data_IF_013824360512
#
_entry.id   IF_013824360512
#
_cell.length_a   1.000
_cell.length_b   1.000
_cell.length_c   1.000
_cell.angle_alpha   90.00
_cell.angle_beta   90.00
_cell.angle_gamma   90.00
#
_symmetry.space_group_name_H-M   'P 1'
#
loop_
_entity.id
_entity.type
_entity.pdbx_description
1 polymer ?
#
# COMPACT_ATOMS: atom_id res chain seq x y z
N UNK A 1 -15.78 -2.78 22.72
CA UNK A 1 -15.57 -2.95 21.65
C UNK A 1 -13.88 -3.19 22.22
N UNK A 2 -13.16 -3.82 22.69
CA UNK A 2 -11.81 -3.92 22.85
C UNK A 2 -10.62 -2.89 22.17
N UNK A 3 -10.59 -1.84 22.27
CA UNK A 3 -9.75 -0.82 21.04
C UNK A 3 -8.25 -0.99 21.79
N UNK A 4 -7.59 -2.09 21.20
CA UNK A 4 -5.93 -1.49 21.51
C UNK A 4 -5.59 -0.67 20.19
N UNK A 5 -4.95 0.42 21.16
CA UNK A 5 -4.50 1.31 20.31
C UNK A 5 -3.83 1.01 18.97
N UNK A 6 -4.29 1.65 17.44
CA UNK A 6 -3.53 1.71 16.40
C UNK A 6 -4.01 0.13 15.69
N UNK A 7 -5.00 -0.20 16.22
CA UNK A 7 -5.78 -1.83 15.37
C UNK A 7 -6.90 -1.26 14.85
N UNK A 8 -7.10 0.02 14.83
CA UNK A 8 -8.40 0.66 14.31
C UNK A 8 -8.32 1.84 13.35
N UNK A 9 -8.94 2.23 12.51
CA UNK A 9 -9.29 3.85 11.99
C UNK A 9 -10.29 3.53 12.13
N UNK A 10 -11.16 5.08 11.34
CA UNK A 10 -12.09 5.50 11.12
C UNK A 10 -11.52 5.91 9.83
N UNK A 11 -12.53 5.11 8.13
CA UNK A 11 -12.55 5.64 7.15
C UNK A 11 -13.96 6.52 7.26
N UNK A 12 -14.03 7.75 6.22
CA UNK A 12 -14.52 8.67 6.26
C UNK A 12 -16.02 8.39 4.89
N UNK A 13 -16.80 8.02 4.51
CA UNK A 13 -17.81 7.57 3.64
C UNK A 13 -18.35 8.01 2.71
N UNK A 14 -18.79 9.05 4.05
CA UNK A 14 -20.08 10.43 3.03
C UNK A 14 -19.33 11.83 4.14
N UNK A 15 -19.41 12.26 3.02
CA UNK A 15 -19.14 14.14 3.36
C UNK A 15 -19.36 15.40 2.77
N UNK A 16 -20.08 16.00 2.52
CA UNK A 16 -20.30 17.28 1.95
C UNK A 16 -18.72 17.99 1.66
N UNK A 17 -17.74 17.78 2.96
CA UNK A 17 -16.25 17.98 2.46
C UNK A 17 -16.05 17.30 1.30
N UNK A 18 -14.63 17.90 1.08
CA UNK A 18 -13.58 16.53 0.01
C UNK A 18 -12.74 15.99 1.12
N UNK A 19 -13.29 15.01 1.78
CA UNK A 19 -12.74 13.87 2.97
C UNK A 19 -12.89 12.49 2.87
N UNK A 20 -13.76 12.75 1.57
CA UNK A 20 -13.91 10.78 1.45
C UNK A 20 -13.17 10.28 0.77
N UNK A 21 -13.08 8.85 1.69
CA UNK A 21 -11.91 7.79 1.46
C UNK A 21 -10.54 8.53 2.49
N UNK A 22 -10.81 9.80 3.59
CA UNK A 22 -9.39 10.01 4.43
C UNK A 22 -10.10 8.95 5.68
N UNK A 23 -8.54 8.94 5.82
CA UNK A 23 -8.43 8.11 7.62
C UNK A 23 -8.09 8.41 8.67
N UNK A 24 -8.43 8.16 9.78
CA UNK A 24 -7.43 8.47 11.04
C UNK A 24 -8.13 7.24 11.88
N UNK A 25 -6.78 7.31 13.01
CA UNK A 25 -6.45 6.20 13.70
C UNK A 25 -7.37 5.99 15.01
N UNK A 26 -7.61 5.69 15.39
CA UNK A 26 -8.87 5.20 16.40
C UNK A 26 -8.08 4.94 18.19
N UNK A 27 -7.68 6.20 18.53
CA UNK A 27 -6.91 6.29 19.82
C UNK A 27 -8.21 5.52 20.92
N UNK A 28 -9.13 5.96 21.05
CA UNK A 28 -9.95 4.92 22.09
C UNK A 28 -11.56 4.98 21.83
N UNK A 29 -12.07 4.24 22.35
CA UNK A 29 -13.87 4.27 22.65
C UNK A 29 -13.83 4.48 23.73
N UNK A 30 -14.72 4.70 24.12
CA UNK A 30 -15.58 5.05 25.66
C UNK A 30 -17.18 5.77 25.30
N UNK A 31 -17.64 4.20 25.57
CA UNK A 31 -19.66 4.70 25.63
C UNK A 31 -19.85 5.16 23.90
N UNK A 32 -20.38 6.51 24.01
CA UNK A 32 -20.35 6.86 22.15
C UNK A 32 -19.32 8.26 22.04
N UNK A 33 -18.55 7.64 22.49
CA UNK A 33 -17.21 8.75 22.09
C UNK A 33 -16.45 7.84 21.50
N UNK A 34 -15.65 8.87 20.27
CA UNK A 34 -14.76 8.28 20.15
C UNK A 34 -13.11 9.11 19.86
N UNK A 35 -12.86 8.64 20.49
CA UNK A 35 -11.05 9.31 20.28
C UNK A 35 -10.32 9.36 19.25
N UNK A 36 -9.78 10.58 18.46
CA UNK A 36 -8.81 9.73 17.52
C UNK A 36 -7.62 10.67 17.90
N UNK A 37 -6.72 9.67 17.14
CA UNK A 37 -4.91 9.84 17.44
C UNK A 37 -4.80 10.89 15.76
N UNK A 38 -4.73 11.60 15.81
CA UNK A 38 -4.16 12.38 14.54
C UNK A 38 -2.83 12.85 14.07
N UNK A 39 -1.91 12.01 15.19
CA UNK A 39 -0.57 11.75 14.89
C UNK A 39 -0.06 10.37 14.70
N UNK A 40 -0.85 9.59 14.34
CA UNK A 40 -0.47 8.34 13.93
C UNK A 40 0.01 8.43 12.31
N UNK A 41 1.04 7.52 12.31
CA UNK A 41 2.11 7.90 10.85
C UNK A 41 1.37 7.69 9.85
N UNK A 42 0.15 6.76 9.60
CA UNK A 42 -0.70 5.65 8.83
C UNK A 42 -1.83 6.86 8.64
N UNK A 43 -2.16 7.90 9.26
CA UNK A 43 -3.23 8.87 8.64
C UNK A 43 -3.51 9.73 6.74
N UNK A 44 -4.35 9.44 6.43
CA UNK A 44 -4.33 10.30 5.80
C UNK A 44 -4.58 11.80 5.27
N UNK A 45 -5.15 11.74 6.87
CA UNK A 45 -5.50 13.53 7.61
C UNK A 45 -5.19 13.88 8.69
N UNK A 46 -4.48 15.00 9.15
CA UNK A 46 -3.75 15.49 10.25
C UNK A 46 -4.67 16.02 10.86
N UNK A 47 -6.08 16.71 10.68
CA UNK A 47 -6.34 17.22 11.37
C UNK A 47 -7.96 17.09 10.87
N UNK A 48 -8.75 16.98 12.39
CA UNK A 48 -10.49 16.69 12.53
C UNK A 48 -11.46 17.75 13.44
N UNK A 49 -10.62 19.06 12.92
CA UNK A 49 -10.99 20.23 13.96
C UNK A 49 -12.35 20.76 12.76
N UNK A 50 -12.30 19.93 11.67
CA UNK A 50 -13.08 20.89 10.82
C UNK A 50 -14.26 19.74 10.33
N UNK A 51 -14.48 18.71 10.92
CA UNK A 51 -15.35 17.48 10.47
C UNK A 51 -16.56 18.29 10.37
N UNK A 52 -17.47 17.80 9.06
CA UNK A 52 -18.78 18.82 9.04
C UNK A 52 -19.99 17.59 9.97
N UNK A 53 -20.85 18.14 10.23
CA UNK A 53 -21.50 17.70 11.05
C UNK A 53 -22.39 16.32 10.39
N UNK A 54 -22.48 16.27 9.34
CA UNK A 54 -22.79 15.23 8.21
C UNK A 54 -22.02 14.09 7.92
N UNK A 55 -20.65 14.06 8.49
CA UNK A 55 -19.44 13.37 8.12
C UNK A 55 -20.33 12.24 8.98
N UNK A 56 -20.01 10.94 7.85
CA UNK A 56 -20.53 9.29 7.60
C UNK A 56 -18.68 8.70 8.32
N UNK A 57 -18.73 7.96 9.20
CA UNK A 57 -17.48 7.35 9.23
C UNK A 57 -17.90 5.66 9.02
N UNK A 58 -16.80 4.71 8.66
CA UNK A 58 -16.87 3.56 9.09
C UNK A 58 -15.51 3.29 10.18
N UNK A 59 -15.96 2.14 11.28
CA UNK A 59 -14.60 1.60 11.73
C UNK A 59 -14.19 0.77 11.24
N UNK A 60 -13.07 0.77 11.15
CA UNK A 60 -12.33 -0.79 10.33
C UNK A 60 -10.67 -0.88 11.20
N UNK A 61 -10.95 -2.41 11.19
CA UNK A 61 -9.75 -2.65 11.78
C UNK A 61 -8.02 -3.12 10.64
N UNK A 62 -7.13 -1.95 11.17
CA UNK A 62 -6.01 -2.34 10.46
C UNK A 62 -5.56 -4.23 9.99
N UNK A 63 -5.08 -4.23 8.72
CA UNK A 63 -4.15 -5.50 8.55
C UNK A 63 -2.95 -5.64 8.95
N UNK A 64 -2.81 -6.39 9.78
CA UNK A 64 -1.39 -6.66 10.41
C UNK A 64 -0.82 -7.84 9.57
N UNK A 65 0.77 -7.96 10.33
CA UNK A 65 1.36 -9.52 9.81
C UNK A 65 0.79 -10.34 10.75
N UNK A 66 0.25 -10.47 11.71
CA UNK A 66 -0.55 -11.42 11.97
C UNK A 66 -1.47 -12.13 11.18
N UNK A 67 -2.25 -11.41 10.73
CA UNK A 67 -3.52 -11.75 9.99
C UNK A 67 -2.54 -12.49 8.60
N UNK A 68 -1.91 -11.94 8.60
CA UNK A 68 -1.08 -12.83 7.06
C UNK A 68 -1.26 -14.24 6.90
N UNK A 69 -0.69 -14.93 8.59
CA UNK A 69 -1.30 -16.27 8.68
C UNK A 69 -2.25 -16.91 8.46
N UNK A 70 -3.39 -16.51 8.90
CA UNK A 70 -4.60 -16.69 8.36
C UNK A 70 -4.79 -16.41 6.76
N UNK A 71 -4.00 -15.65 6.09
CA UNK A 71 -4.44 -15.43 4.47
C UNK A 71 -3.49 -16.66 4.00
N UNK A 72 -2.36 -17.09 4.22
CA UNK A 72 -1.22 -18.24 3.81
C UNK A 72 -1.77 -19.84 4.75
N UNK A 73 -2.47 -19.46 5.59
CA UNK A 73 -2.97 -20.95 6.41
C UNK A 73 -1.91 -21.49 6.74
N UNK A 74 -1.74 -22.96 7.04
CA UNK A 74 -0.63 -23.88 7.45
C UNK A 74 -0.15 -24.29 6.38
N UNK A 75 0.19 -23.35 5.40
CA UNK A 75 1.37 -23.60 4.18
C UNK A 75 2.70 -22.50 4.40
N UNK A 76 2.42 -21.80 5.83
CA UNK A 76 3.56 -21.17 6.46
C UNK A 76 4.92 -21.91 6.43
N UNK A 77 6.35 -22.11 6.15
CA UNK A 77 7.19 -22.72 6.63
C UNK A 77 8.14 -22.02 7.38
N UNK A 78 7.69 -22.46 8.41
CA UNK A 78 8.84 -22.14 9.64
C UNK A 78 9.52 -22.86 10.06
N UNK A 79 11.04 -22.74 9.83
CA UNK A 79 11.73 -23.03 10.60
C UNK A 79 12.18 -23.13 12.51
N UNK A 80 12.14 -24.56 13.19
CA UNK A 80 12.27 -23.91 14.28
C UNK A 80 14.10 -23.53 14.96
N UNK A 81 14.73 -22.83 14.00
CA UNK A 81 15.53 -22.53 14.28
C UNK A 81 15.97 -20.96 14.00
N UNK A 82 15.01 -20.32 13.76
CA UNK A 82 14.94 -19.00 13.25
C UNK A 82 16.02 -18.61 12.41
N UNK A 83 15.82 -19.31 11.20
CA UNK A 83 16.89 -18.86 9.71
C UNK A 83 16.24 -18.81 8.80
N UNK A 84 16.65 -18.54 7.77
CA UNK A 84 16.72 -17.06 6.67
C UNK A 84 16.57 -18.09 5.58
N UNK A 85 17.42 -19.42 5.65
CA UNK A 85 17.78 -20.56 4.84
C UNK A 85 16.99 -21.30 4.73
N UNK A 86 15.82 -21.94 5.81
CA UNK A 86 14.76 -23.00 5.58
C UNK A 86 13.72 -22.20 6.19
N UNK A 87 13.48 -20.85 6.55
CA UNK A 87 11.89 -20.47 6.65
C UNK A 87 11.74 -19.33 5.66
N UNK A 88 10.22 -19.53 5.01
CA UNK A 88 9.79 -18.50 4.03
C UNK A 88 9.66 -17.06 5.13
N UNK A 89 9.74 -16.57 4.56
CA UNK A 89 9.84 -14.79 4.74
C UNK A 89 9.14 -13.87 3.92
N UNK A 90 8.52 -12.31 4.81
CA UNK A 90 7.70 -11.42 3.98
C UNK A 90 9.46 -10.30 4.38
N UNK A 91 9.18 -10.35 2.83
CA UNK A 91 10.09 -8.61 2.91
C UNK A 91 9.20 -7.49 2.81
N UNK A 92 8.49 -7.06 3.83
CA UNK A 92 7.89 -5.66 4.00
C UNK A 92 8.51 -4.69 3.66
N UNK A 93 8.15 -3.58 2.60
CA UNK A 93 7.96 -2.17 2.70
C UNK A 93 7.42 -1.35 3.30
N UNK A 94 8.21 -0.29 3.73
CA UNK A 94 8.14 0.73 4.42
C UNK A 94 8.97 1.95 4.61
N UNK A 95 8.92 2.16 3.24
CA UNK A 95 9.96 3.48 2.76
C UNK A 95 11.50 2.49 2.55
N UNK A 96 11.71 1.02 3.08
CA UNK A 96 12.65 0.52 3.06
C UNK A 96 12.32 -1.05 3.16
N UNK A 97 12.80 -2.31 1.87
CA UNK A 97 12.37 -3.15 2.60
C UNK A 97 13.27 -4.25 4.09
N UNK A 98 12.30 -4.76 4.77
CA UNK A 98 13.11 -5.18 6.16
C UNK A 98 12.22 -6.75 5.75
N UNK A 99 13.40 -7.40 6.50
CA UNK A 99 12.68 -9.15 6.25
C UNK A 99 12.22 -9.55 7.81
N UNK A 100 11.09 -10.03 7.44
CA UNK A 100 10.31 -11.01 8.83
C UNK A 100 10.37 -12.66 8.28
N UNK A 101 10.25 -12.78 9.54
CA UNK A 101 9.96 -14.74 9.98
C UNK A 101 9.35 -14.89 10.26
N UNK A 102 8.44 -16.00 10.00
CA UNK A 102 7.62 -16.62 11.36
C UNK A 102 7.96 -17.59 12.01
N UNK A 103 7.72 -17.99 13.31
CA UNK A 103 8.20 -18.81 14.08
C UNK A 103 6.96 -19.05 15.07
N UNK A 104 6.77 -20.10 15.21
CA UNK A 104 5.61 -20.75 16.08
C UNK A 104 4.32 -20.06 16.49
N UNK A 105 3.89 -19.44 15.01
CA UNK A 105 2.86 -18.46 14.90
C UNK A 105 2.67 -17.02 14.96
N UNK A 106 4.67 -16.53 14.82
CA UNK A 106 4.77 -15.46 15.76
C UNK A 106 5.79 -14.70 14.50
N UNK A 107 5.11 -14.05 13.89
CA UNK A 107 6.17 -12.93 13.12
C UNK A 107 7.43 -12.30 14.36
N UNK A 108 8.09 -12.14 13.58
CA UNK A 108 9.70 -11.43 14.13
C UNK A 108 10.44 -10.66 13.28
N UNK A 109 10.92 -9.39 13.52
CA UNK A 109 11.67 -8.92 12.27
C UNK A 109 13.38 -8.85 12.36
N UNK A 110 13.71 -8.92 11.14
CA UNK A 110 15.49 -9.22 10.92
C UNK A 110 15.94 -10.39 11.76
N UNK A 111 17.05 -10.71 10.94
CA UNK A 111 17.52 -11.86 11.61
C UNK A 111 18.62 -11.06 13.10
N UNK A 112 18.28 -12.36 14.15
CA UNK A 112 19.48 -12.04 15.73
C UNK A 112 18.75 -10.89 16.37
N UNK A 113 17.20 -10.44 15.81
CA UNK A 113 16.71 -9.79 16.82
C UNK A 113 15.24 -10.27 16.84
N UNK A 114 15.35 -10.66 18.42
CA UNK A 114 13.61 -11.42 18.77
C UNK A 114 12.63 -10.31 19.01
N UNK A 115 12.77 -9.51 18.02
CA UNK A 115 11.78 -8.22 18.00
C UNK A 115 10.39 -8.90 17.74
N UNK A 116 9.52 -8.93 18.28
CA UNK A 116 7.94 -9.36 17.76
C UNK A 116 7.40 -8.41 17.03
N UNK A 117 7.13 -8.54 15.58
CA UNK A 117 6.74 -7.89 14.57
C UNK A 117 5.15 -8.12 14.54
N UNK A 118 4.38 -8.97 15.17
CA UNK A 118 3.17 -9.63 14.83
C UNK A 118 2.05 -8.61 14.74
N UNK A 119 2.07 -7.47 15.58
CA UNK A 119 1.19 -6.96 15.58
C UNK A 119 1.46 -5.60 14.76
N UNK A 120 2.21 -5.83 13.64
CA UNK A 120 2.86 -4.33 12.39
C UNK A 120 1.75 -4.59 11.81
N UNK A 121 1.07 -3.19 11.51
CA UNK A 121 0.24 -2.74 10.74
C UNK A 121 0.51 -2.59 9.02
N UNK A 122 -0.15 -3.37 8.11
CA UNK A 122 0.04 -3.14 6.71
C UNK A 122 -0.78 -1.57 6.84
N UNK A 123 0.30 -0.49 6.31
CA UNK A 123 -0.34 0.84 6.08
C UNK A 123 -0.06 1.09 5.23
N UNK A 124 -1.33 1.91 4.42
CA UNK A 124 -0.79 2.53 2.92
C UNK A 124 0.46 3.08 2.66
N UNK A 125 0.31 2.52 1.17
CA UNK A 125 1.64 2.68 0.67
C UNK A 125 2.58 1.73 1.09
N UNK A 126 2.54 1.00 2.28
CA UNK A 126 3.19 -0.38 2.24
C UNK A 126 2.84 -1.66 1.25
N UNK A 127 3.74 -2.31 1.11
CA UNK A 127 3.45 -3.83 0.95
C UNK A 127 4.71 -4.63 0.74
N UNK A 128 4.50 -5.80 0.50
CA UNK A 128 5.49 -6.64 0.92
C UNK A 128 5.51 -7.71 -0.57
N UNK A 129 6.65 -8.56 -0.43
CA UNK A 129 7.05 -9.70 -1.27
C UNK A 129 6.99 -11.12 -0.31
N UNK A 130 6.21 -11.90 -0.58
CA UNK A 130 6.56 -13.32 0.34
C UNK A 130 7.18 -14.62 -0.33
N UNK A 131 8.65 -14.67 0.16
CA UNK A 131 9.84 -15.04 -0.13
C UNK A 131 9.24 -16.69 0.01
N UNK A 132 8.94 -17.75 -0.83
CA UNK A 132 9.00 -19.14 -0.29
C UNK A 132 10.53 -19.67 -0.09
N UNK A 133 10.92 -20.36 0.43
CA UNK A 133 12.00 -20.77 0.49
C UNK A 133 11.99 -21.98 -0.20
N UNK A 134 13.32 -22.08 -1.11
CA UNK A 134 13.59 -23.50 -1.81
C UNK A 134 13.79 -24.67 -1.07
N UNK A 135 14.40 -24.42 0.24
CA UNK A 135 14.49 -25.23 1.19
C UNK A 135 13.69 -26.24 1.63
N UNK A 136 12.48 -25.86 1.72
CA UNK A 136 11.03 -26.36 2.38
C UNK A 136 10.38 -27.34 1.62
N UNK A 137 11.61 -28.21 0.45
CA UNK A 137 10.64 -29.53 0.05
C UNK A 137 10.14 -28.75 -0.98
N UNK A 138 9.38 -30.01 -1.90
CA UNK A 138 8.81 -29.76 -2.92
C UNK A 138 7.94 -28.87 -3.24
N UNK A 139 7.49 -27.93 -3.89
CA UNK A 139 6.36 -26.79 -3.59
C UNK A 139 5.38 -27.20 -3.49
N UNK A 140 4.14 -27.73 -2.80
CA UNK A 140 2.87 -27.91 -2.86
C UNK A 140 2.24 -26.68 -3.38
N UNK A 141 1.73 -26.86 -4.40
CA UNK A 141 1.00 -25.54 -4.83
C UNK A 141 -0.29 -25.26 -3.53
N UNK A 142 0.47 -23.63 -3.46
CA UNK A 142 0.10 -22.84 -2.35
C UNK A 142 -1.02 -22.09 -2.88
N UNK A 143 -2.42 -22.24 -2.34
CA UNK A 143 -3.43 -21.21 -2.61
C UNK A 143 -3.47 -19.96 -1.81
N UNK A 144 -3.12 -19.02 -2.54
CA UNK A 144 -3.66 -17.66 -1.52
C UNK A 144 -4.74 -17.08 -1.52
N UNK A 145 -5.39 -17.08 -0.83
CA UNK A 145 -7.09 -16.71 -0.81
C UNK A 145 -6.77 -14.84 -0.44
N UNK A 146 -7.03 -14.29 -1.12
CA UNK A 146 -7.38 -12.80 -0.44
C UNK A 146 -8.83 -12.58 -0.61
N UNK A 147 -9.18 -12.36 0.49
CA UNK A 147 -10.48 -11.99 0.85
C UNK A 147 -10.94 -10.63 1.25
N UNK A 148 -11.58 -10.00 0.60
CA UNK A 148 -11.97 -8.35 0.81
C UNK A 148 -13.34 -8.19 0.60
N UNK A 149 -13.63 -7.04 1.12
CA UNK A 149 -14.88 -6.51 0.88
C UNK A 149 -14.45 -5.44 -0.31
N UNK A 150 -15.37 -5.51 -1.41
CA UNK A 150 -15.91 -4.20 -2.35
C UNK A 150 -16.28 -2.77 -1.82
N UNK A 151 -15.30 -1.94 -1.57
CA UNK A 151 -15.82 -0.38 -1.32
C UNK A 151 -16.29 -0.17 -2.21
N UNK A 152 -17.62 1.03 -1.72
CA UNK A 152 -18.57 1.66 -2.52
C UNK A 152 -17.84 2.97 -2.47
N UNK A 153 -17.07 3.32 -1.91
CA UNK A 153 -16.26 5.09 -1.78
C UNK A 153 -15.19 4.97 -2.19
N UNK A 154 -14.73 6.35 -2.68
CA UNK A 154 -13.40 6.64 -2.83
C UNK A 154 -12.05 6.67 -1.96
N UNK A 155 -11.13 5.90 -2.27
CA UNK A 155 -9.71 5.78 -1.36
C UNK A 155 -9.09 6.59 -1.62
N UNK A 156 -8.33 7.46 -0.33
CA UNK A 156 -7.17 8.38 -0.67
C UNK A 156 -6.12 7.54 0.14
N UNK A 157 -4.76 7.54 -0.90
CA UNK A 157 -3.70 7.21 0.16
C UNK A 157 -2.96 8.49 -0.80
N UNK A 158 -2.18 8.85 1.00
CA UNK A 158 -1.26 10.02 0.66
C UNK A 158 0.34 9.37 0.05
N UNK A 159 0.55 9.95 -0.84
CA UNK A 159 1.93 10.12 -1.17
C UNK A 159 2.82 10.80 -0.70
N UNK A 160 3.55 9.75 -0.36
CA UNK A 160 5.05 10.32 0.48
C UNK A 160 6.19 10.73 -0.17
N UNK A 161 7.72 11.60 -0.54
CA UNK A 161 8.51 11.31 -1.56
C UNK A 161 9.28 9.68 -0.68
N UNK A 162 9.87 8.96 -2.14
CA UNK A 162 10.16 8.26 -1.98
C UNK A 162 9.52 7.06 -3.30
N UNK A 163 10.05 5.46 -2.75
CA UNK A 163 9.35 4.39 -3.54
C UNK A 163 8.15 4.27 -2.40
N UNK A 164 6.69 4.17 -2.87
CA UNK A 164 5.83 3.47 -2.08
C UNK A 164 5.29 2.50 -2.81
N UNK A 165 4.52 1.67 -2.40
CA UNK A 165 3.65 0.59 -3.29
C UNK A 165 1.69 1.34 -3.58
N UNK A 166 1.67 1.26 -4.61
CA UNK A 166 -0.18 1.38 -4.83
C UNK A 166 -0.36 0.85 -5.89
N UNK A 167 -2.18 0.97 -4.86
CA UNK A 167 -3.12 -0.08 -5.55
C UNK A 167 -3.72 0.48 -6.20
N UNK A 168 -4.83 -0.34 -7.40
CA UNK A 168 -6.26 0.34 -7.49
C UNK A 168 -7.77 0.45 -7.26
N UNK A 169 -7.38 -0.33 -5.76
CA UNK A 169 -8.40 -0.07 -4.29
C UNK A 169 -9.40 -0.91 -5.17
N UNK A 170 -9.60 -1.31 -6.33
CA UNK A 170 -10.50 -2.29 -6.97
C UNK A 170 -10.34 -2.99 -7.93
N UNK A 171 -11.13 -4.53 -8.15
CA UNK A 171 -10.38 -5.62 -9.13
C UNK A 171 -10.42 -5.31 -10.21
N UNK A 172 -10.67 -3.87 -10.72
CA UNK A 172 -10.29 -3.04 -11.65
C UNK A 172 -9.20 -2.90 -12.46
N UNK A 173 -8.74 -3.25 -13.59
CA UNK A 173 -6.97 -2.52 -13.46
C UNK A 173 -7.65 -1.10 -13.96
N UNK A 174 -6.76 -0.26 -13.76
CA UNK A 174 -6.52 1.65 -14.01
C UNK A 174 -5.29 1.89 -14.64
N UNK A 175 -5.38 3.00 -15.61
CA UNK A 175 -4.55 3.66 -16.29
C UNK A 175 -3.71 4.60 -15.30
N UNK A 176 -2.48 5.42 -15.60
CA UNK A 176 -2.12 6.69 -14.99
C UNK A 176 -3.30 7.95 -15.41
N UNK A 177 -4.21 8.09 -16.50
CA UNK A 177 -5.17 8.97 -16.33
C UNK A 177 -6.52 8.64 -15.91
N UNK A 178 -6.77 7.44 -15.50
CA UNK A 178 -7.98 7.21 -14.33
C UNK A 178 -7.87 7.33 -12.79
N UNK A 179 -6.57 7.06 -12.59
CA UNK A 179 -5.70 8.06 -11.24
C UNK A 179 -5.31 9.25 -10.97
N UNK A 180 -5.80 10.05 -11.99
CA UNK A 180 -5.17 11.07 -12.09
C UNK A 180 -3.76 11.65 -11.44
N UNK A 181 -2.80 10.54 -12.39
CA UNK A 181 -1.17 10.82 -11.87
C UNK A 181 -0.59 11.17 -13.04
N UNK A 182 -0.97 12.34 -13.46
CA UNK A 182 -0.65 12.76 -14.98
C UNK A 182 -0.13 14.49 -14.25
N UNK A 183 -1.23 14.59 -13.92
CA UNK A 183 -1.29 16.26 -13.34
C UNK A 183 -0.92 16.81 -12.09
N UNK A 184 -0.79 16.11 -11.50
CA UNK A 184 -0.20 16.37 -9.82
C UNK A 184 1.15 15.44 -9.32
N UNK A 185 1.93 15.42 -10.27
CA UNK A 185 2.85 14.62 -10.44
C UNK A 185 3.95 15.70 -10.69
N UNK A 186 5.03 14.98 -10.65
CA UNK A 186 6.55 15.73 -11.07
C UNK A 186 7.09 14.89 -12.23
N UNK A 187 7.37 16.06 -13.31
CA UNK A 187 7.60 15.78 -14.58
C UNK A 187 8.84 16.10 -15.14
N UNK A 188 9.59 15.61 -15.86
CA UNK A 188 11.07 16.26 -16.93
C UNK A 188 10.73 16.89 -18.21
N UNK A 189 11.17 17.47 -18.55
CA UNK A 189 11.19 17.86 -20.33
C UNK A 189 12.59 17.20 -20.74
N UNK A 190 12.93 16.31 -20.10
CA UNK A 190 14.20 15.86 -20.30
C UNK A 190 14.68 14.34 -20.29
N UNK A 191 13.52 13.40 -20.30
CA UNK A 191 13.26 12.05 -20.50
C UNK A 191 14.73 11.33 -18.83
N UNK A 192 15.11 12.69 -17.96
CA UNK A 192 15.79 11.89 -16.42
C UNK A 192 15.21 11.59 -15.45
N UNK A 193 15.16 10.43 -15.30
CA UNK A 193 14.61 9.59 -14.16
C UNK A 193 14.82 10.31 -12.91
N UNK A 194 15.76 11.07 -12.86
CA UNK A 194 16.31 11.71 -11.45
C UNK A 194 15.23 12.96 -11.16
N UNK A 195 15.05 13.27 -12.61
CA UNK A 195 13.63 14.42 -12.19
C UNK A 195 12.60 13.88 -12.45
N UNK A 196 11.81 12.93 -12.47
CA UNK A 196 10.45 12.63 -12.73
C UNK A 196 10.06 11.51 -11.81
N UNK A 197 9.03 11.46 -11.29
CA UNK A 197 7.84 10.92 -11.05
C UNK A 197 7.73 8.73 -11.75
N UNK A 198 8.01 8.16 -10.96
CA UNK A 198 8.35 6.43 -11.87
C UNK A 198 6.84 5.89 -11.50
N UNK A 199 6.55 5.24 -12.76
CA UNK A 199 5.40 3.94 -12.14
C UNK A 199 6.32 2.21 -12.99
N UNK A 200 6.95 1.88 -11.36
CA UNK A 200 7.44 0.43 -11.45
C UNK A 200 6.23 -0.54 -11.21
N UNK A 201 6.02 -1.47 -12.53
CA UNK A 201 5.16 -2.43 -12.35
C UNK A 201 6.14 -3.75 -12.66
N UNK A 202 5.69 -4.59 -11.61
CA UNK A 202 6.44 -6.22 -11.57
C UNK A 202 5.93 -6.57 -12.75
N UNK A 203 6.68 -7.57 -13.59
CA UNK A 203 6.56 -8.34 -15.14
C UNK A 203 7.82 -9.32 -15.18
N UNK A 204 7.09 -10.52 -15.29
CA UNK A 204 8.43 -11.51 -15.75
C UNK A 204 9.66 -11.22 -14.94
N UNK A 205 9.27 -11.08 -13.46
CA UNK A 205 10.66 -11.57 -12.77
C UNK A 205 11.24 -9.98 -12.14
N UNK A 206 10.96 -9.17 -12.87
CA UNK A 206 11.82 -7.48 -12.94
C UNK A 206 10.48 -6.16 -12.98
N UNK A 207 11.29 -5.00 -12.78
CA UNK A 207 10.34 -3.80 -12.77
C UNK A 207 10.51 -3.56 -13.82
N UNK A 208 9.78 -2.72 -14.69
CA UNK A 208 9.49 -2.30 -16.03
C UNK A 208 9.42 -0.79 -15.32
N UNK A 209 10.22 0.09 -15.67
CA UNK A 209 9.55 1.75 -15.11
C UNK A 209 9.28 2.53 -16.29
N UNK A 210 7.95 3.25 -15.84
CA UNK A 210 7.89 4.75 -16.70
C UNK A 210 7.60 5.85 -15.84
N UNK A 211 7.91 6.36 -17.10
CA UNK A 211 8.54 7.50 -16.53
C UNK A 211 7.38 8.48 -16.93
N UNK A 212 7.10 10.24 -16.21
CA UNK A 212 6.14 11.26 -16.68
C UNK A 212 7.50 12.02 -16.75
N UNK A 213 6.37 12.09 -18.13
CA UNK A 213 7.93 13.10 -18.96
C UNK A 213 6.95 14.47 -19.66
N UNK A 214 7.31 15.74 -19.58
CA UNK A 214 6.46 16.77 -19.94
C UNK A 214 6.81 16.90 -21.05
N UNK A 215 5.80 16.92 -22.35
CA UNK A 215 6.05 16.99 -23.73
C UNK A 215 6.00 18.43 -24.08
N UNK A 216 6.03 19.38 -23.51
CA UNK A 216 5.57 20.81 -23.47
C UNK A 216 4.79 21.46 -23.51
N UNK A 217 3.36 19.97 -23.25
CA UNK A 217 1.75 21.04 -23.59
C UNK A 217 1.40 19.80 -22.49
N UNK A 218 1.85 19.08 -22.04
CA UNK A 218 0.75 17.78 -20.68
C UNK A 218 2.46 16.83 -20.11
N UNK A 219 1.79 16.79 -19.20
CA UNK A 219 2.76 15.68 -18.68
C UNK A 219 2.08 14.15 -19.15
N UNK A 220 2.92 12.93 -19.59
CA UNK A 220 2.15 11.67 -20.22
C UNK A 220 3.24 10.83 -19.39
N UNK A 221 3.16 9.95 -19.19
CA UNK A 221 3.73 8.56 -19.29
C UNK A 221 4.15 8.00 -20.16
N UNK A 222 5.73 7.13 -20.04
CA UNK A 222 6.40 6.72 -21.55
C UNK A 222 7.21 5.48 -20.26
N UNK A 223 7.23 4.51 -21.55
CA UNK A 223 7.53 3.54 -21.23
C UNK A 223 9.06 3.20 -21.20
N UNK A 224 9.90 3.02 -20.54
CA UNK A 224 11.32 2.74 -19.99
C UNK A 224 12.14 3.79 -20.41
N UNK A 225 13.59 4.55 -19.86
CA UNK A 225 13.96 5.23 -20.27
C UNK A 225 14.54 5.72 -22.02
N UNK A 226 13.98 6.88 -22.46
CA UNK A 226 14.32 7.29 -23.83
C UNK A 226 13.86 6.54 -25.04
N UNK A 227 12.38 5.77 -24.66
CA UNK A 227 11.39 5.38 -25.35
C UNK A 227 10.13 5.82 -25.62
N UNK A 228 9.75 6.91 -26.61
CA UNK A 228 8.78 7.34 -26.59
C UNK A 228 7.52 6.65 -27.17
N UNK A 229 7.33 5.62 -26.56
CA UNK A 229 5.89 4.56 -26.56
C UNK A 229 4.80 5.14 -25.12
N UNK A 230 4.17 5.96 -25.76
CA UNK A 230 3.24 6.86 -24.83
C UNK A 230 2.54 5.80 -24.14
N UNK A 231 1.84 5.39 -22.94
CA UNK A 231 1.31 4.74 -21.52
C UNK A 231 0.46 5.27 -21.22
N UNK A 232 0.34 6.96 -21.37
CA UNK A 232 -0.76 7.49 -20.24
C UNK A 232 -2.42 7.21 -20.45
N UNK A 233 -2.78 6.42 -21.21
CA UNK A 233 -4.11 5.61 -21.09
C UNK A 233 -4.35 3.95 -20.93
N UNK A 234 -2.77 3.31 -20.52
CA UNK A 234 -2.49 2.12 -20.68
C UNK A 234 -3.29 1.82 -19.00
N UNK A 235 -3.48 0.57 -19.05
CA UNK A 235 -3.95 -0.02 -17.41
C UNK A 235 -2.41 -0.38 -17.27
N UNK A 236 -1.87 0.44 -16.28
CA UNK A 236 -0.35 0.01 -15.36
C UNK A 236 -0.89 -0.41 -14.32
N UNK A 237 -1.65 -0.34 -13.53
CA UNK A 237 -2.16 -0.54 -12.51
C UNK A 237 -3.00 -1.14 -12.17
N UNK A 238 -2.84 -3.10 -12.56
CA UNK A 238 -3.57 -3.90 -12.56
C UNK A 238 -3.78 -5.03 -10.71
N UNK A 239 -5.13 -5.22 -10.32
CA UNK A 239 -5.24 -6.01 -8.83
C UNK A 239 -4.83 -6.93 -8.58
N UNK A 240 -3.86 -7.67 -10.05
CA UNK A 240 -2.61 -9.02 -10.28
C UNK A 240 -1.54 -8.47 -9.93
N UNK A 241 -1.15 -7.06 -10.32
CA UNK A 241 0.45 -6.87 -10.57
C UNK A 241 1.04 -6.19 -9.26
N UNK A 242 2.12 -6.19 -8.73
CA UNK A 242 2.30 -5.56 -7.85
C UNK A 242 3.38 -4.19 -8.63
N UNK A 243 2.73 -2.60 -7.86
CA UNK A 243 3.08 -1.31 -8.22
C UNK A 243 3.71 -0.43 -7.48
N UNK A 244 4.87 -0.01 -7.72
CA UNK A 244 5.73 0.75 -6.89
C UNK A 244 5.68 1.75 -7.65
N UNK A 245 5.43 3.52 -6.96
CA UNK A 245 5.48 4.63 -7.48
C UNK A 245 6.89 5.33 -6.63
N UNK A 246 7.20 5.83 -7.81
CA UNK A 246 8.41 6.58 -7.11
C UNK A 246 7.83 8.32 -6.87
N UNK A 247 8.52 9.05 -6.36
CA UNK A 247 7.87 10.33 -6.01
C UNK A 247 8.75 11.45 -5.53
N UNK A 248 8.89 12.00 -6.15
CA UNK A 248 10.08 13.57 -6.13
C UNK A 248 9.66 14.51 -5.14
N UNK A 249 8.25 14.68 -5.57
CA UNK A 249 7.46 15.79 -4.22
C UNK A 249 6.77 15.64 -3.73
N UNK A 250 6.76 16.46 -2.53
CA UNK A 250 5.77 16.49 -1.36
C UNK A 250 4.35 16.97 -1.54
N UNK A 251 3.58 16.39 -0.87
CA UNK A 251 1.93 17.17 -0.81
C UNK A 251 1.26 16.51 -2.13
N UNK A 252 1.47 15.87 -2.71
CA UNK A 252 0.99 14.37 -3.47
C UNK A 252 -0.15 13.59 -2.63
N UNK A 253 -1.24 13.57 -3.57
CA UNK A 253 -2.31 12.89 -2.61
C UNK A 253 -2.43 11.40 -4.18
N UNK A 254 -3.11 10.36 -3.81
CA UNK A 254 -3.55 9.58 -4.83
C UNK A 254 -5.27 9.20 -4.27
N UNK A 255 -6.11 10.00 -5.12
CA UNK A 255 -7.13 9.32 -4.67
C UNK A 255 -7.25 8.18 -5.86
N UNK A 256 -8.22 7.46 -5.41
CA UNK A 256 -8.62 6.43 -6.15
C UNK A 256 -10.26 6.61 -6.34
N UNK A 257 -10.64 6.84 -7.07
CA UNK A 257 -12.03 7.42 -7.41
C UNK A 257 -12.75 6.30 -7.60
N UNK A 258 -13.81 5.79 -7.35
CA UNK A 258 -14.77 4.59 -7.33
C UNK A 258 -14.70 4.20 -8.60
N UNK A 259 -15.03 2.94 -8.97
CA UNK A 259 -15.25 2.71 -10.37
C UNK A 259 -17.07 2.61 -10.55
N UNK A 260 -17.07 3.59 -11.46
CA UNK A 260 -18.80 4.27 -12.10
C UNK A 260 -19.54 4.02 -10.59
#
# INVERSE_FOLDING_TARGET
MDVASNTYYVEVIESTADIVGERIDVASVAGSVLTLDVNAPHNTLDDVSSFPSDTVVAIRSHFTLGEFNDLLGDSVNSDDTFNSATSDQILFFDGSFKTYLEYAGVWYENFGDFSVATGKVLAPGSGFFYYRNPGAGTPSDIEVVFTGAVRMNNFVQKLEVGYQFVSGGYPVASSPTDLQLNDNLEASAGFVPDESDLILTWSDGSFRTHLLYDDGSSSKWYENFGSFNEVTGTNLISPASAVLVLIRNNGQVLEIPRPF
#
